data_IF_367276618101
#
_entry.id   IF_367276618101
#
_cell.length_a   1.000
_cell.length_b   1.000
_cell.length_c   1.000
_cell.angle_alpha   90.00
_cell.angle_beta   90.00
_cell.angle_gamma   90.00
#
_symmetry.space_group_name_H-M   'P 1'
#
loop_
_entity.id
_entity.type
_entity.pdbx_description
1 polymer ?
#
# COMPACT_ATOMS: atom_id res chain seq x y z
N UNK A 1 7.51 23.49 -27.07
CA UNK A 1 7.02 22.88 -26.10
C UNK A 1 6.89 22.18 -26.76
N UNK A 2 7.04 20.25 -26.88
CA UNK A 2 6.27 19.54 -26.77
C UNK A 2 4.69 19.20 -26.25
N UNK A 3 3.58 19.17 -27.09
CA UNK A 3 2.17 18.47 -26.43
C UNK A 3 2.39 17.54 -24.77
N UNK A 4 3.53 16.65 -25.40
CA UNK A 4 3.95 15.80 -24.36
C UNK A 4 4.27 16.74 -22.77
N UNK A 5 5.45 17.50 -23.26
CA UNK A 5 5.98 17.89 -22.01
C UNK A 5 4.98 18.74 -21.38
N UNK A 6 4.38 19.84 -21.85
CA UNK A 6 2.96 20.58 -21.33
C UNK A 6 2.02 19.48 -20.88
N UNK A 7 1.45 18.22 -20.88
CA UNK A 7 0.22 17.74 -20.08
C UNK A 7 1.42 16.85 -18.91
N UNK A 8 2.79 16.34 -19.14
CA UNK A 8 3.26 16.19 -17.68
C UNK A 8 3.72 17.32 -17.02
N UNK A 9 4.12 18.43 -17.38
CA UNK A 9 4.31 19.84 -16.65
C UNK A 9 2.63 20.09 -15.86
N UNK A 10 1.50 20.10 -16.48
CA UNK A 10 0.67 20.53 -16.14
C UNK A 10 -0.06 19.47 -14.81
N UNK A 11 0.09 18.30 -15.17
CA UNK A 11 -0.16 16.96 -14.19
C UNK A 11 0.39 17.23 -13.03
N UNK A 12 1.92 17.58 -13.08
CA UNK A 12 3.14 17.60 -12.36
C UNK A 12 2.48 18.56 -11.20
N UNK A 13 2.62 19.77 -11.90
CA UNK A 13 1.97 21.55 -11.07
C UNK A 13 0.72 21.03 -9.88
N UNK A 14 -0.20 20.28 -10.69
CA UNK A 14 -1.39 20.56 -10.07
C UNK A 14 -1.42 19.48 -8.89
N UNK A 15 -0.50 18.06 -9.34
CA UNK A 15 -0.46 16.82 -7.93
C UNK A 15 0.52 17.56 -6.82
N UNK A 16 1.63 18.56 -7.18
CA UNK A 16 1.73 19.46 -5.70
C UNK A 16 1.10 20.20 -5.11
N UNK A 17 0.12 20.74 -5.48
CA UNK A 17 -0.98 21.84 -4.56
C UNK A 17 -2.04 20.72 -4.04
N UNK A 18 -2.41 19.74 -5.04
CA UNK A 18 -3.81 18.75 -4.40
C UNK A 18 -3.95 17.60 -4.28
N UNK A 19 -2.22 17.08 -4.11
CA UNK A 19 -2.01 15.78 -3.64
C UNK A 19 -2.77 15.38 -2.28
N UNK A 20 -3.76 14.56 -2.28
CA UNK A 20 -3.90 13.74 -0.86
C UNK A 20 -3.09 13.35 -0.17
N UNK A 21 -3.01 13.63 1.32
CA UNK A 21 -1.97 13.00 1.62
C UNK A 21 -2.10 11.91 2.54
N UNK A 22 -1.24 10.90 2.34
CA UNK A 22 -1.56 9.19 2.49
C UNK A 22 -0.47 8.65 3.16
N UNK A 23 -0.52 7.63 3.77
CA UNK A 23 0.66 7.31 4.44
C UNK A 23 1.52 6.71 3.50
N UNK A 24 1.25 6.11 3.06
CA UNK A 24 2.61 5.00 1.71
C UNK A 24 3.21 6.25 0.99
N UNK A 25 2.40 7.17 0.92
CA UNK A 25 2.88 8.40 0.31
C UNK A 25 4.29 9.09 0.56
N UNK A 26 4.09 9.37 1.96
CA UNK A 26 5.19 10.07 2.96
C UNK A 26 6.62 9.38 3.05
N UNK A 27 6.50 7.92 2.03
CA UNK A 27 7.41 7.13 2.86
C UNK A 27 8.69 6.76 1.22
N UNK A 28 9.66 6.41 0.97
CA UNK A 28 10.71 5.52 -0.24
C UNK A 28 10.34 4.37 0.07
N UNK A 29 9.89 3.65 1.32
CA UNK A 29 10.39 2.59 1.66
C UNK A 29 9.61 1.15 0.75
N UNK A 30 10.56 0.40 -0.02
CA UNK A 30 9.61 -0.50 -1.22
C UNK A 30 8.80 -1.50 -0.28
N UNK A 31 8.83 -2.21 0.61
CA UNK A 31 8.22 -2.76 1.46
C UNK A 31 6.74 -1.90 2.01
N UNK A 32 6.74 -0.70 2.70
CA UNK A 32 5.72 -0.31 3.00
C UNK A 32 4.45 0.35 1.50
N UNK A 33 5.43 0.93 0.46
CA UNK A 33 4.96 1.03 -0.80
C UNK A 33 4.33 -0.24 -1.81
N UNK A 34 4.96 -1.35 -1.51
CA UNK A 34 4.11 -2.70 -1.95
C UNK A 34 3.15 -3.12 -1.21
N UNK A 35 3.07 -2.75 -0.10
CA UNK A 35 1.57 -3.83 1.23
C UNK A 35 0.82 -2.64 0.72
N UNK A 36 0.80 -1.41 0.52
CA UNK A 36 -0.16 -0.27 -0.20
C UNK A 36 -0.98 -0.84 -1.13
N UNK A 37 0.41 -1.24 -2.51
CA UNK A 37 -0.15 -1.24 -3.26
C UNK A 37 -1.34 -2.52 -3.27
N UNK A 38 -0.57 -3.42 -3.23
CA UNK A 38 -1.77 -5.04 -3.05
C UNK A 38 -2.89 -4.72 -1.95
N UNK A 39 -2.64 -3.83 -0.91
CA UNK A 39 -4.21 -3.48 -0.47
C UNK A 39 -5.07 -3.24 -1.20
N UNK A 40 -4.83 -2.54 -1.81
CA UNK A 40 -5.19 -1.34 -2.35
C UNK A 40 -6.21 -1.73 -3.70
N UNK A 41 -5.55 -3.11 -3.99
CA UNK A 41 -6.46 -4.04 -5.03
C UNK A 41 -7.66 -3.98 -4.57
N UNK A 42 -8.76 -3.18 -5.62
CA UNK A 42 -10.25 -4.07 -5.50
C UNK A 42 -10.85 -3.16 -3.92
N UNK A 43 -9.88 -2.33 -3.35
CA UNK A 43 -10.22 -1.85 -2.06
C UNK A 43 -9.99 -0.21 -2.11
N UNK A 44 -11.10 0.76 -1.55
CA UNK A 44 -11.53 1.90 -1.27
C UNK A 44 -10.37 2.28 -0.02
N UNK A 45 -9.58 3.68 -0.77
CA UNK A 45 -8.67 3.89 -0.02
C UNK A 45 -8.93 4.14 1.33
N UNK A 46 -10.28 5.02 1.68
CA UNK A 46 -10.21 5.19 3.19
C UNK A 46 -10.40 3.71 3.55
N UNK A 47 -11.07 2.91 3.64
CA UNK A 47 -10.89 1.42 4.06
C UNK A 47 -9.13 1.03 4.21
N UNK A 48 -8.82 1.32 3.09
CA UNK A 48 -7.34 0.61 3.21
C UNK A 48 -6.51 1.19 4.40
N UNK A 49 -6.70 2.26 4.34
CA UNK A 49 -5.44 3.83 5.65
C UNK A 49 -5.19 2.58 7.09
N UNK A 50 -6.70 2.03 7.38
CA UNK A 50 -6.68 0.93 8.60
C UNK A 50 -5.51 0.20 8.36
N UNK A 51 -6.48 -0.83 7.72
CA UNK A 51 -5.31 -2.11 7.40
C UNK A 51 -3.91 -1.79 7.36
N UNK A 52 -3.41 -0.76 6.38
CA UNK A 52 -2.19 -0.44 6.71
C UNK A 52 -1.33 -0.20 7.34
N UNK A 53 -2.11 0.92 8.21
CA UNK A 53 -1.34 1.09 9.52
C UNK A 53 -1.49 -0.24 11.15
N UNK A 54 -2.39 -0.56 10.73
CA UNK A 54 -2.54 -1.99 11.58
C UNK A 54 -1.78 -3.23 11.12
N UNK A 55 -1.55 -3.48 10.05
CA UNK A 55 -0.32 -4.47 9.10
C UNK A 55 1.26 -3.91 9.45
N UNK A 56 1.42 -2.32 9.40
CA UNK A 56 2.68 -1.97 9.59
C UNK A 56 3.04 -2.09 11.13
N UNK A 57 2.22 -1.75 12.26
CA UNK A 57 2.44 -1.83 13.33
C UNK A 57 2.91 -3.22 14.11
N UNK A 58 1.82 -4.30 13.26
CA UNK A 58 1.88 -6.20 13.53
C UNK A 58 3.63 -6.44 12.73
N UNK A 59 3.81 -6.12 11.88
CA UNK A 59 4.73 -6.36 10.67
C UNK A 59 5.59 -5.34 10.30
N UNK A 60 6.61 -4.24 11.39
CA UNK A 60 7.37 -3.36 10.77
C UNK A 60 8.23 -3.54 9.51
N UNK A 61 8.46 -4.66 9.26
CA UNK A 61 9.37 -5.12 8.02
C UNK A 61 9.17 -5.91 7.38
N UNK A 62 9.54 -6.39 6.33
CA UNK A 62 9.29 -7.66 5.39
C UNK A 62 9.52 -8.70 5.68
N UNK A 63 10.67 -8.73 6.91
CA UNK A 63 10.81 -9.87 7.23
C UNK A 63 10.10 -10.46 8.63
N UNK A 64 9.52 -9.11 9.10
CA UNK A 64 8.89 -9.49 10.30
C UNK A 64 7.24 -9.63 9.64
N UNK A 65 7.52 -9.80 8.38
CA UNK A 65 6.08 -10.47 7.51
C UNK A 65 6.20 -11.69 7.01
N UNK A 66 7.62 -12.03 6.80
CA UNK A 66 8.06 -13.40 6.09
C UNK A 66 7.89 -14.11 7.82
N UNK A 67 8.26 -14.13 8.58
CA UNK A 67 8.76 -14.62 9.81
C UNK A 67 7.11 -14.73 10.20
N UNK A 68 5.90 -14.73 10.10
CA UNK A 68 4.81 -14.43 10.59
C UNK A 68 4.29 -15.96 10.57
N UNK A 69 3.24 -16.46 11.29
CA UNK A 69 2.12 -17.35 10.85
C UNK A 69 1.32 -16.96 9.92
N UNK A 70 1.07 -17.78 8.87
CA UNK A 70 0.16 -17.04 7.71
C UNK A 70 -1.44 -16.69 8.69
N UNK A 71 -1.95 -17.85 9.57
CA UNK A 71 -2.84 -17.32 10.14
C UNK A 71 -2.90 -16.16 11.10
N UNK A 72 -1.63 -15.25 11.71
CA UNK A 72 -1.73 -13.99 11.87
C UNK A 72 -1.93 -13.39 10.69
N UNK A 73 -1.41 -13.50 9.83
CA UNK A 73 -1.52 -12.74 8.56
C UNK A 73 -3.03 -12.28 7.58
N UNK A 74 -3.74 -13.91 7.79
CA UNK A 74 -5.06 -13.97 7.34
C UNK A 74 -6.05 -13.19 8.75
N UNK A 75 -5.49 -13.03 9.67
CA UNK A 75 -6.57 -12.38 10.83
C UNK A 75 -6.44 -10.90 10.73
N UNK A 76 -5.37 -10.56 10.46
CA UNK A 76 -4.77 -8.90 10.09
C UNK A 76 -5.64 -8.21 8.89
N UNK A 77 -5.85 -9.24 8.05
CA UNK A 77 -6.35 -9.63 6.62
C UNK A 77 -8.21 -9.14 6.76
N UNK A 78 -8.28 -10.29 7.85
CA UNK A 78 -9.77 -10.32 7.67
C UNK A 78 -10.61 -8.91 7.84
N UNK A 79 -11.75 -8.75 6.86
CA UNK A 79 -12.02 -7.81 6.41
C UNK A 79 -12.30 -7.26 5.06
N UNK A 80 -11.02 -7.43 4.34
CA UNK A 80 -10.07 -6.60 3.17
C UNK A 80 -10.68 -7.32 1.97
N UNK A 81 -10.99 -8.43 2.08
CA UNK A 81 -11.72 -9.62 1.17
C UNK A 81 -10.53 -10.22 0.14
N UNK A 82 -10.88 -10.96 -0.78
CA UNK A 82 -9.56 -11.52 -1.34
C UNK A 82 -8.89 -11.80 -0.76
N UNK A 83 -8.90 -12.89 -0.13
CA UNK A 83 -7.38 -13.36 0.84
C UNK A 83 -6.15 -14.23 0.58
N UNK A 84 -6.68 -14.48 -0.90
CA UNK A 84 -5.47 -14.90 -2.12
C UNK A 84 -4.08 -13.75 -2.00
N UNK A 85 -4.93 -12.59 -1.74
CA UNK A 85 -3.78 -11.65 -1.92
C UNK A 85 -2.86 -11.32 -0.60
N UNK A 86 -3.33 -11.61 0.84
CA UNK A 86 -2.38 -11.90 1.68
C UNK A 86 -1.65 -12.82 1.43
N UNK A 87 -2.27 -13.94 1.16
CA UNK A 87 -1.55 -15.24 1.17
C UNK A 87 -0.66 -14.75 0.08
N UNK A 88 -0.30 -14.78 -1.05
CA UNK A 88 0.55 -14.25 -1.66
C UNK A 88 1.50 -12.86 -1.47
N UNK A 89 1.21 -11.80 -1.08
CA UNK A 89 1.94 -11.08 -0.01
C UNK A 89 2.59 -12.12 0.93
N UNK A 90 2.13 -12.93 1.88
CA UNK A 90 3.30 -13.53 2.80
C UNK A 90 3.95 -14.39 2.25
N UNK A 91 3.74 -14.88 0.91
CA UNK A 91 4.67 -16.18 0.41
C UNK A 91 5.70 -15.58 -0.54
N UNK A 92 5.61 -14.10 -0.88
CA UNK A 92 6.63 -13.23 -1.63
C UNK A 92 7.53 -12.60 -0.43
N UNK A 93 7.16 -12.49 0.66
CA UNK A 93 7.79 -11.74 1.75
C UNK A 93 9.26 -12.59 2.43
#
# INVERSE_FOLDING_TARGET
MSARSWFSEQLLSWYEEEHRDLPWRRTKDPYRIWLSEVMLQQTRVEQGVGYYERFLDAFPTVHALAAASERKVLRLWQGLGYYSRARNLHAAA
#
